data_IF_547656684064
#
_entry.id   IF_547656684064
#
_cell.length_a   1.000
_cell.length_b   1.000
_cell.length_c   1.000
_cell.angle_alpha   90.00
_cell.angle_beta   90.00
_cell.angle_gamma   90.00
#
_symmetry.space_group_name_H-M   'P 1'
#
loop_
_entity.id
_entity.type
_entity.pdbx_description
1 polymer ?
#
# COMPACT_ATOMS: atom_id res chain seq x y z
N UNK A 1 -27.13 15.22 -4.56
CA UNK A 1 -27.85 14.28 -5.01
C UNK A 1 -28.39 14.10 -3.72
N UNK A 2 -29.23 13.38 -3.75
CA UNK A 2 -29.90 12.40 -2.61
C UNK A 2 -29.24 10.90 -1.90
N UNK A 3 -28.66 10.66 -1.08
CA UNK A 3 -27.59 9.35 -0.49
C UNK A 3 -28.64 8.61 -0.40
N UNK A 4 -28.77 7.08 -1.10
CA UNK A 4 -29.30 6.00 -0.54
C UNK A 4 -29.36 5.35 0.95
N UNK A 5 -30.27 4.94 1.24
CA UNK A 5 -30.93 4.32 2.77
C UNK A 5 -29.68 3.09 2.92
N UNK A 6 -29.42 2.34 1.91
CA UNK A 6 -28.59 1.37 1.85
C UNK A 6 -27.40 1.33 0.45
N UNK A 7 -27.10 0.42 0.81
CA UNK A 7 -25.84 -0.01 -0.51
C UNK A 7 -25.53 -0.95 -0.96
N UNK A 8 -24.49 -1.54 -1.66
CA UNK A 8 -23.82 -2.92 -1.54
C UNK A 8 -21.92 -3.01 -0.63
N UNK A 9 -21.86 -3.68 -0.40
CA UNK A 9 -19.97 -3.77 0.88
C UNK A 9 -20.13 -5.45 0.48
N UNK A 10 -18.71 -5.27 0.66
CA UNK A 10 -18.13 -6.92 0.86
C UNK A 10 -17.98 -6.45 2.83
N UNK A 11 -18.61 -7.80 3.22
CA UNK A 11 -17.99 -7.95 4.52
C UNK A 11 -18.00 -8.94 5.09
N UNK A 12 -17.44 -8.98 6.42
CA UNK A 12 -17.98 -10.56 6.78
C UNK A 12 -17.66 -10.58 8.47
N UNK A 13 -18.79 -11.78 8.77
CA UNK A 13 -19.00 -11.77 10.27
C UNK A 13 -18.24 -12.61 11.05
N UNK A 14 -17.12 -13.51 10.71
CA UNK A 14 -16.25 -14.25 11.57
C UNK A 14 -15.13 -13.97 10.72
N UNK A 15 -13.95 -14.38 11.43
CA UNK A 15 -12.30 -14.60 10.87
C UNK A 15 -12.55 -15.81 9.94
N UNK A 16 -11.86 -15.78 9.09
CA UNK A 16 -11.47 -17.27 8.32
C UNK A 16 -11.22 -17.12 6.61
N UNK A 17 -10.96 -17.73 5.94
CA UNK A 17 -11.11 -18.09 4.62
C UNK A 17 -12.13 -17.12 4.03
N UNK A 18 -11.35 -15.70 3.07
CA UNK A 18 -12.81 -15.23 1.91
C UNK A 18 -13.36 -15.94 1.65
N UNK A 19 -13.47 -17.14 0.87
CA UNK A 19 -14.40 -18.28 0.26
C UNK A 19 -15.45 -18.51 1.11
N UNK A 20 -14.93 -18.32 2.38
CA UNK A 20 -16.40 -19.12 3.67
C UNK A 20 -16.57 -17.67 4.12
N UNK A 21 -16.05 -16.94 4.74
CA UNK A 21 -16.97 -15.70 5.24
C UNK A 21 -16.75 -14.70 5.03
N UNK A 22 -16.35 -13.82 3.45
CA UNK A 22 -16.94 -12.77 3.04
C UNK A 22 -18.02 -12.68 1.76
N UNK A 23 -18.76 -11.76 2.16
CA UNK A 23 -20.35 -12.08 1.48
C UNK A 23 -20.28 -10.39 1.07
N UNK A 24 -20.79 -10.42 -0.75
CA UNK A 24 -21.54 -9.34 -1.17
C UNK A 24 -22.38 -8.71 -0.10
N UNK A 25 -23.26 -8.09 0.78
CA UNK A 25 -24.09 -7.43 0.54
C UNK A 25 -24.55 -6.64 0.06
N UNK A 26 -26.01 -6.46 -0.27
CA UNK A 26 -26.56 -5.48 -0.97
C UNK A 26 -27.57 -4.41 -1.05
N UNK A 27 -27.92 -4.49 0.54
CA UNK A 27 -28.62 -3.61 1.44
C UNK A 27 -27.74 -3.20 2.76
N UNK A 28 -26.18 -2.87 2.83
CA UNK A 28 -26.01 -2.29 4.13
C UNK A 28 -26.48 -1.20 3.96
N UNK A 29 -26.47 -0.93 5.63
CA UNK A 29 -27.53 0.93 6.09
C UNK A 29 -26.32 1.58 5.77
N UNK A 30 -26.29 3.01 4.86
CA UNK A 30 -25.52 3.82 4.77
C UNK A 30 -25.72 4.59 6.34
N UNK A 31 -24.17 4.43 7.09
CA UNK A 31 -24.07 5.26 8.62
C UNK A 31 -24.00 6.78 8.69
N UNK A 32 -24.51 6.83 9.38
CA UNK A 32 -24.57 8.65 9.73
C UNK A 32 -22.71 9.05 9.92
N UNK A 33 -22.51 10.72 9.13
CA UNK A 33 -21.15 11.06 8.68
C UNK A 33 -20.70 11.60 10.26
N UNK A 34 -19.67 11.39 10.41
CA UNK A 34 -18.85 12.21 11.58
C UNK A 34 -18.22 13.38 11.54
N UNK A 35 -18.33 14.31 12.36
CA UNK A 35 -18.26 15.85 11.79
C UNK A 35 -17.17 16.01 11.07
N UNK A 36 -15.80 15.42 11.22
CA UNK A 36 -14.37 15.18 10.83
C UNK A 36 -14.63 14.67 9.16
N UNK A 37 -15.73 13.49 8.98
CA UNK A 37 -15.04 12.83 7.63
C UNK A 37 -15.88 13.36 6.33
N UNK A 38 -15.39 13.09 5.53
CA UNK A 38 -16.29 13.05 4.28
C UNK A 38 -16.54 11.29 3.70
N UNK A 39 -17.92 11.48 3.24
CA UNK A 39 -18.40 10.10 2.38
C UNK A 39 -18.36 10.51 0.88
N UNK A 40 -17.37 9.32 0.51
CA UNK A 40 -17.04 9.18 -0.68
C UNK A 40 -17.64 8.18 -1.42
N UNK A 41 -18.12 8.20 -2.38
CA UNK A 41 -19.04 7.57 -3.51
C UNK A 41 -17.77 6.61 -4.34
N UNK A 42 -17.40 5.17 -3.80
CA UNK A 42 -16.02 4.44 -4.36
C UNK A 42 -16.36 4.65 -5.65
N UNK A 43 -15.60 4.97 -6.42
CA UNK A 43 -15.38 4.01 -8.32
C UNK A 43 -14.45 3.11 -8.24
N UNK A 44 -13.08 3.11 -7.17
CA UNK A 44 -12.46 2.11 -8.04
C UNK A 44 -11.62 2.07 -6.15
N UNK A 45 -11.21 0.33 -5.49
CA UNK A 45 -10.82 0.07 -4.62
C UNK A 45 -9.67 -1.07 -5.16
N UNK A 46 -8.37 -0.47 -4.03
CA UNK A 46 -7.56 -1.75 -4.60
C UNK A 46 -6.91 -2.55 -3.24
N UNK A 47 -6.90 -4.17 -3.24
CA UNK A 47 -6.56 -5.10 -2.63
C UNK A 47 -5.20 -5.52 -2.07
N UNK A 48 -5.04 -5.79 -0.71
CA UNK A 48 -3.36 -6.30 -0.19
C UNK A 48 -3.71 -6.98 0.42
N UNK A 49 -2.28 -7.90 0.75
CA UNK A 49 -2.01 -8.87 1.59
C UNK A 49 -3.13 -8.63 3.09
N UNK A 50 -2.67 -7.01 3.87
CA UNK A 50 -3.13 -7.04 4.96
C UNK A 50 -4.70 -7.08 4.54
N UNK A 51 -5.16 -6.63 3.68
CA UNK A 51 -6.72 -6.90 3.55
C UNK A 51 -7.06 -8.64 3.91
N UNK A 52 -6.34 -9.35 3.50
CA UNK A 52 -6.62 -10.71 3.86
C UNK A 52 -5.86 -10.97 5.57
N UNK A 53 -5.47 -10.99 5.52
CA UNK A 53 -4.46 -10.84 7.15
C UNK A 53 -5.48 -10.48 8.10
N UNK A 54 -6.01 -9.65 7.92
CA UNK A 54 -6.94 -9.00 9.06
C UNK A 54 -8.34 -9.73 9.40
N UNK A 55 -8.51 -10.41 8.23
CA UNK A 55 -10.29 -11.03 7.81
C UNK A 55 -9.21 -12.37 8.74
N UNK A 56 -8.09 -13.40 8.62
CA UNK A 56 -7.88 -14.62 8.92
C UNK A 56 -7.16 -14.39 10.42
N UNK A 57 -6.92 -13.46 10.52
CA UNK A 57 -5.70 -13.19 12.04
C UNK A 57 -6.75 -12.20 12.61
N UNK A 58 -7.03 -13.05 14.35
CA UNK A 58 -7.83 -11.96 15.26
C UNK A 58 -6.90 -10.88 16.15
N UNK A 59 -7.03 -10.42 16.29
CA UNK A 59 -6.27 -9.40 16.91
C UNK A 59 -5.55 -8.43 16.45
N UNK A 60 -5.62 -7.96 15.12
CA UNK A 60 -4.44 -6.98 14.34
C UNK A 60 -5.08 -5.44 14.49
N UNK A 61 -6.38 -5.17 15.04
CA UNK A 61 -7.42 -4.66 15.11
C UNK A 61 -7.81 -4.62 16.59
N UNK A 62 -8.75 -3.28 16.45
CA UNK A 62 -9.72 -3.26 18.03
C UNK A 62 -11.01 -3.55 17.84
N UNK A 63 -11.53 -4.28 16.53
CA UNK A 63 -12.18 -4.61 15.96
C UNK A 63 -12.46 -6.37 16.23
N UNK A 64 -13.68 -7.22 16.78
CA UNK A 64 -13.89 -8.81 16.03
C UNK A 64 -15.15 -8.32 15.04
N UNK A 65 -14.95 -8.92 14.23
CA UNK A 65 -16.44 -9.14 13.36
C UNK A 65 -18.10 -10.28 13.93
N UNK A 66 -18.92 -9.84 13.78
CA UNK A 66 -20.03 -10.68 14.44
C UNK A 66 -21.53 -10.34 13.32
N UNK A 67 -22.14 -11.31 13.31
CA UNK A 67 -23.38 -11.05 12.74
C UNK A 67 -24.05 -9.97 12.89
N UNK A 68 -24.19 -8.86 13.95
CA UNK A 68 -24.47 -7.99 14.70
C UNK A 68 -23.74 -6.66 13.96
N UNK A 69 -22.13 -6.76 14.65
CA UNK A 69 -21.61 -5.75 13.66
C UNK A 69 -20.31 -6.67 12.58
N UNK A 70 -20.95 -6.75 11.22
CA UNK A 70 -20.30 -7.30 10.52
C UNK A 70 -18.77 -6.32 10.27
N UNK A 71 -17.88 -6.46 9.74
CA UNK A 71 -16.51 -5.72 9.30
C UNK A 71 -16.69 -5.60 7.81
N UNK A 72 -16.41 -4.14 7.20
CA UNK A 72 -16.42 -3.95 6.14
C UNK A 72 -14.74 -4.54 5.03
N UNK A 73 -14.68 -4.68 4.14
CA UNK A 73 -13.62 -5.24 3.37
C UNK A 73 -12.68 -4.22 2.61
N UNK A 74 -11.86 -4.26 2.93
CA UNK A 74 -10.60 -3.15 2.14
C UNK A 74 -10.19 -1.84 2.75
N UNK A 75 -9.00 -0.97 2.10
CA UNK A 75 -8.62 -0.20 2.77
C UNK A 75 -8.05 0.87 1.95
N UNK A 76 -7.72 0.61 0.65
CA UNK A 76 -7.52 1.69 -0.77
C UNK A 76 -8.49 1.70 -1.71
N UNK A 77 -9.04 3.06 -1.69
CA UNK A 77 -10.07 3.63 -2.57
C UNK A 77 -9.80 4.90 -3.66
N UNK A 78 -10.54 5.10 -4.41
CA UNK A 78 -10.54 6.56 -4.87
C UNK A 78 -11.77 6.74 -5.57
N UNK A 79 -12.12 7.63 -5.71
CA UNK A 79 -13.84 8.19 -5.61
C UNK A 79 -13.77 9.23 -5.53
N UNK A 80 -15.44 9.72 -5.94
CA UNK A 80 -15.87 11.39 -4.93
C UNK A 80 -16.83 11.39 -4.28
N UNK A 81 -16.24 13.02 -3.52
CA UNK A 81 -17.17 13.28 -2.54
C UNK A 81 -18.60 13.48 -2.62
N UNK A 82 -19.32 13.06 -1.68
CA UNK A 82 -20.77 13.31 -1.91
C UNK A 82 -21.19 13.63 -0.97
N UNK A 83 -20.41 13.86 0.22
CA UNK A 83 -21.08 14.35 1.77
C UNK A 83 -19.96 14.71 2.51
N UNK A 84 -20.09 16.03 2.99
CA UNK A 84 -18.97 16.38 3.96
C UNK A 84 -18.95 16.47 5.74
N UNK A 85 -18.99 16.13 6.61
CA UNK A 85 -19.11 16.29 7.88
C UNK A 85 -18.84 18.24 8.40
N UNK A 86 -19.47 18.24 9.04
CA UNK A 86 -19.93 19.83 10.19
C UNK A 86 -18.39 20.35 10.33
N UNK A 87 -17.32 19.87 10.51
CA UNK A 87 -16.27 19.85 11.47
C UNK A 87 -15.13 19.79 9.92
N UNK A 88 -15.62 18.92 8.98
CA UNK A 88 -14.50 19.08 7.48
C UNK A 88 -13.88 20.22 6.75
N UNK A 89 -13.07 20.51 6.60
CA UNK A 89 -12.53 22.10 5.80
C UNK A 89 -12.23 21.47 4.70
N UNK A 90 -11.46 20.65 4.73
CA UNK A 90 -10.22 20.53 3.24
C UNK A 90 -10.64 20.36 1.84
N UNK A 91 -11.64 19.03 1.69
CA UNK A 91 -12.54 18.75 0.60
C UNK A 91 -13.98 19.44 0.68
N UNK A 92 -14.17 18.95 -0.84
CA UNK A 92 -15.59 19.71 -0.73
C UNK A 92 -16.21 18.60 -1.72
N UNK A 93 -17.61 18.55 -1.78
CA UNK A 93 -18.51 17.58 -2.58
C UNK A 93 -17.92 18.00 -3.80
N UNK A 94 -17.95 16.97 -4.42
CA UNK A 94 -17.62 16.63 -6.40
C UNK A 94 -15.93 16.83 -6.26
N UNK A 95 -15.17 16.76 -5.01
CA UNK A 95 -13.94 16.49 -5.11
C UNK A 95 -13.47 14.81 -5.73
N UNK A 96 -13.10 14.99 -6.57
CA UNK A 96 -12.17 13.11 -6.81
C UNK A 96 -11.09 13.51 -5.81
N UNK A 97 -10.66 12.17 -5.36
CA UNK A 97 -9.55 12.05 -4.22
C UNK A 97 -9.99 10.52 -4.23
N UNK A 98 -8.31 10.59 -3.51
CA UNK A 98 -7.92 8.58 -3.20
C UNK A 98 -7.78 8.79 -1.67
N UNK A 99 -7.28 7.82 -1.12
CA UNK A 99 -7.28 7.64 0.10
C UNK A 99 -6.91 5.87 0.37
N UNK A 100 -5.98 5.67 1.94
CA UNK A 100 -6.28 5.09 2.52
C UNK A 100 -7.06 4.41 3.71
N UNK A 101 -7.75 3.88 4.25
CA UNK A 101 -8.28 4.62 5.57
C UNK A 101 -7.31 3.72 6.52
N UNK A 102 -7.85 4.71 7.59
CA UNK A 102 -7.25 3.48 8.85
C UNK A 102 -7.92 2.20 8.89
N UNK A 103 -6.77 1.40 9.69
CA UNK A 103 -7.06 -0.51 9.17
C UNK A 103 -7.92 -0.73 10.42
N UNK A 104 -8.41 -0.06 11.34
CA UNK A 104 -10.10 0.17 12.30
C UNK A 104 -11.10 0.67 11.77
N UNK A 105 -10.68 1.45 10.05
CA UNK A 105 -11.88 1.76 9.48
C UNK A 105 -12.97 1.04 8.69
N UNK A 106 -11.70 0.62 7.59
CA UNK A 106 -12.03 -0.44 6.44
C UNK A 106 -13.31 0.17 5.81
N UNK A 107 -13.63 -1.04 4.80
CA UNK A 107 -14.64 -0.87 3.77
C UNK A 107 -14.64 0.19 2.33
N UNK A 108 -13.18 0.21 2.06
CA UNK A 108 -13.52 0.59 0.46
C UNK A 108 -13.74 -0.36 -0.65
N UNK A 109 -13.92 -1.32 -0.47
CA UNK A 109 -14.28 -2.70 -1.39
C UNK A 109 -16.33 -2.56 -0.49
N UNK A 110 -16.87 -1.05 -1.22
CA UNK A 110 -17.89 -0.75 -0.69
C UNK A 110 -18.69 0.40 -1.97
N UNK A 111 -20.11 0.64 -2.06
CA UNK A 111 -19.98 1.72 -3.20
C UNK A 111 -20.07 3.05 -2.19
N UNK A 112 -20.08 3.17 -0.74
CA UNK A 112 -19.49 4.06 -0.10
C UNK A 112 -18.59 4.10 1.04
N UNK A 113 -17.88 4.76 1.46
CA UNK A 113 -17.11 5.01 2.73
C UNK A 113 -16.92 6.18 3.36
N UNK A 114 -17.25 6.14 4.40
CA UNK A 114 -16.63 7.28 5.16
C UNK A 114 -15.47 7.26 6.25
N UNK A 115 -14.60 8.61 5.76
CA UNK A 115 -13.13 8.70 6.20
C UNK A 115 -12.70 10.00 6.76
N UNK A 116 -12.47 10.38 8.48
CA UNK A 116 -11.45 11.58 8.41
C UNK A 116 -10.69 11.92 7.03
N UNK A 117 -11.45 13.44 7.18
CA UNK A 117 -10.71 14.18 6.00
C UNK A 117 -8.99 14.06 6.20
N UNK A 118 -8.74 13.45 7.20
CA UNK A 118 -6.98 14.07 7.11
C UNK A 118 -6.21 12.45 6.73
N UNK A 119 -7.59 11.75 6.11
CA UNK A 119 -6.45 10.33 5.94
C UNK A 119 -7.02 10.82 3.99
N UNK A 120 -7.64 11.45 3.73
CA UNK A 120 -7.91 11.82 2.05
C UNK A 120 -7.33 12.66 1.23
N UNK A 121 -6.89 12.42 0.60
CA UNK A 121 -6.23 13.49 -0.56
C UNK A 121 -6.80 13.92 -1.75
N UNK A 122 -6.84 14.98 -2.42
CA UNK A 122 -7.42 15.21 -3.84
C UNK A 122 -6.35 14.44 -4.68
N UNK A 123 -7.15 13.83 -5.45
CA UNK A 123 -6.46 12.48 -6.87
C UNK A 123 -5.50 13.35 -8.07
N UNK A 124 -4.89 12.69 -8.07
CA UNK A 124 -4.04 13.46 -9.21
C UNK A 124 -4.60 13.72 -10.30
N UNK A 125 -4.54 14.98 -10.97
CA UNK A 125 -5.25 15.30 -12.15
C UNK A 125 -5.03 14.02 -13.83
N UNK A 126 -3.73 13.95 -13.50
CA UNK A 126 -3.44 12.98 -14.58
C UNK A 126 -3.44 11.32 -14.60
N UNK A 127 -4.88 11.02 -13.20
CA UNK A 127 -4.45 9.48 -12.97
C UNK A 127 -6.35 8.72 -12.79
N UNK A 128 -6.73 8.13 -13.66
CA UNK A 128 -8.04 7.18 -13.86
C UNK A 128 -7.76 6.76 -12.15
N UNK A 129 -9.15 6.68 -11.72
CA UNK A 129 -9.61 6.00 -10.67
C UNK A 129 -8.88 4.61 -10.25
N UNK A 130 -8.90 3.80 -11.21
CA UNK A 130 -8.25 2.53 -10.67
C UNK A 130 -6.95 2.87 -10.81
N UNK A 131 -6.04 3.85 -11.12
CA UNK A 131 -4.51 4.15 -11.37
C UNK A 131 -4.31 4.69 -10.01
N UNK A 132 -5.74 5.63 -9.30
CA UNK A 132 -5.53 6.57 -8.03
C UNK A 132 -5.78 5.56 -6.69
N UNK A 133 -6.73 4.56 -7.01
CA UNK A 133 -6.74 3.63 -5.80
C UNK A 133 -5.91 2.58 -5.82
N UNK A 134 -4.77 2.37 -6.76
CA UNK A 134 -3.88 1.31 -6.59
C UNK A 134 -2.24 2.17 -5.98
N UNK A 135 -2.53 3.40 -5.61
CA UNK A 135 -1.35 4.23 -4.87
C UNK A 135 -1.84 3.98 -3.18
N UNK A 136 -2.95 4.39 -2.54
CA UNK A 136 -2.57 4.96 -1.40
C UNK A 136 -1.66 4.19 -0.06
N UNK A 137 -1.89 2.78 -0.16
CA UNK A 137 -1.54 1.88 0.95
C UNK A 137 -0.16 1.94 0.73
N UNK A 138 0.43 1.44 -0.61
CA UNK A 138 2.02 0.82 -0.76
C UNK A 138 2.50 2.00 -1.42
N UNK A 139 2.30 3.30 -1.82
CA UNK A 139 2.66 4.10 -2.18
C UNK A 139 3.27 5.20 -0.69
N UNK A 140 2.16 5.35 0.23
CA UNK A 140 2.42 5.67 1.67
C UNK A 140 3.36 4.86 2.08
N UNK A 141 3.60 3.29 2.18
CA UNK A 141 4.44 2.43 2.70
C UNK A 141 5.70 2.98 2.30
N UNK A 142 5.81 2.70 0.91
CA UNK A 142 7.23 3.25 0.46
C UNK A 142 7.95 4.70 0.97
N UNK A 143 6.93 5.95 1.00
CA UNK A 143 6.81 7.22 1.07
C UNK A 143 7.50 7.20 2.38
N UNK A 144 6.44 6.66 3.51
CA UNK A 144 6.99 6.56 4.92
C UNK A 144 7.83 5.74 5.51
N UNK A 145 9.01 4.60 4.91
CA UNK A 145 9.77 4.32 4.79
C UNK A 145 11.36 4.30 4.60
N UNK A 146 11.06 4.93 3.09
CA UNK A 146 12.40 5.60 3.02
C UNK A 146 12.60 7.00 3.20
N UNK A 147 11.43 8.07 3.03
CA UNK A 147 11.41 9.63 3.09
C UNK A 147 11.51 9.85 4.49
N UNK A 148 10.35 9.08 5.54
CA UNK A 148 10.42 9.75 6.73
C UNK A 148 11.18 9.03 7.65
N UNK A 149 11.40 7.72 7.87
CA UNK A 149 12.18 6.79 8.69
C UNK A 149 13.77 6.93 8.64
N UNK A 150 13.61 6.23 6.97
CA UNK A 150 15.66 6.27 6.61
C UNK A 150 15.90 7.36 6.24
N UNK A 151 15.05 8.61 5.89
CA UNK A 151 15.43 9.95 5.96
C UNK A 151 16.60 9.44 4.85
N UNK A 152 16.56 8.93 3.38
CA UNK A 152 17.04 8.91 2.32
C UNK A 152 17.58 10.07 1.95
N UNK A 153 19.10 10.11 1.49
CA UNK A 153 19.46 11.41 1.05
C UNK A 153 19.83 11.02 -0.50
N UNK A 154 20.26 12.18 -1.51
CA UNK A 154 21.02 12.12 -2.68
C UNK A 154 22.19 11.20 -2.68
N UNK A 155 22.61 10.25 -3.74
CA UNK A 155 23.81 9.75 -3.87
C UNK A 155 24.28 8.69 -2.76
N UNK A 156 22.65 8.57 -1.48
CA UNK A 156 23.25 7.24 -0.66
C UNK A 156 22.89 5.53 -1.94
N UNK A 157 23.30 5.15 -1.41
CA UNK A 157 23.09 3.60 -1.64
C UNK A 157 21.89 2.50 -0.79
N UNK A 158 20.76 2.50 -1.60
CA UNK A 158 19.23 1.81 -1.34
C UNK A 158 19.25 0.07 -1.82
N UNK A 159 19.30 -0.82 -0.81
CA UNK A 159 19.22 -1.77 -1.29
C UNK A 159 17.46 -2.13 -0.92
N UNK A 160 16.68 -2.45 -2.07
CA UNK A 160 15.38 -2.26 -2.21
C UNK A 160 14.96 -4.72 -2.31
N UNK A 161 15.19 -4.94 -1.35
CA UNK A 161 14.56 -6.22 -1.47
C UNK A 161 12.97 -6.56 -1.71
N UNK A 162 12.74 -7.21 -3.04
CA UNK A 162 11.21 -7.30 -3.55
C UNK A 162 11.09 -6.12 -4.55
N UNK A 163 12.04 -5.50 -5.60
CA UNK A 163 11.94 -4.43 -6.03
C UNK A 163 10.91 -4.25 -6.88
N UNK A 164 10.27 -5.95 -7.23
CA UNK A 164 9.09 -6.20 -8.27
C UNK A 164 7.47 -6.57 -7.57
N UNK A 165 7.34 -6.31 -6.37
CA UNK A 165 6.62 -6.10 -5.42
C UNK A 165 6.08 -5.17 -5.52
N UNK A 166 4.20 -4.75 -4.89
CA UNK A 166 3.76 -3.62 -5.48
C UNK A 166 4.32 -2.56 -4.18
N UNK A 167 4.61 -2.50 -3.13
CA UNK A 167 5.70 -1.47 -2.62
C UNK A 167 6.60 -1.08 -3.38
N UNK A 168 7.55 -2.66 -3.48
CA UNK A 168 8.97 -2.57 -3.94
C UNK A 168 8.89 -1.78 -5.49
N UNK A 169 7.98 -1.74 -6.20
CA UNK A 169 7.99 -0.59 -7.31
C UNK A 169 7.60 0.55 -7.16
N UNK A 170 7.18 1.09 -5.75
CA UNK A 170 6.97 2.41 -5.54
C UNK A 170 8.85 2.58 -4.56
N UNK A 171 9.03 2.01 -3.69
CA UNK A 171 10.42 1.91 -3.34
C UNK A 171 11.44 2.31 -4.42
N UNK A 172 11.12 1.65 -5.29
CA UNK A 172 12.36 1.63 -6.38
C UNK A 172 12.24 3.30 -7.00
N UNK A 173 11.41 3.58 -7.41
CA UNK A 173 11.05 4.84 -8.09
C UNK A 173 11.34 6.05 -7.21
N UNK A 174 10.49 6.10 -6.26
CA UNK A 174 10.98 7.07 -5.19
C UNK A 174 12.08 7.25 -4.59
N UNK A 175 13.10 6.10 -4.45
CA UNK A 175 14.59 6.11 -4.16
C UNK A 175 15.21 6.70 -5.45
N UNK A 176 14.96 6.60 -7.13
CA UNK A 176 16.00 6.86 -8.23
C UNK A 176 15.09 8.46 -8.28
N UNK A 177 14.08 8.82 -7.64
CA UNK A 177 13.67 10.27 -7.58
C UNK A 177 14.13 11.26 -6.76
N UNK A 178 14.76 10.53 -5.47
CA UNK A 178 15.81 10.91 -4.46
C UNK A 178 16.90 11.42 -5.48
N UNK A 179 17.59 10.55 -6.06
CA UNK A 179 18.75 10.37 -6.34
C UNK A 179 20.06 9.46 -5.93
N UNK A 180 18.54 8.49 -5.15
CA UNK A 180 20.16 7.47 -4.39
C UNK A 180 20.11 6.44 -5.73
N UNK A 181 21.44 5.67 -5.43
CA UNK A 181 21.87 4.46 -6.22
C UNK A 181 20.81 3.38 -5.51
N UNK A 182 20.03 2.60 -6.69
CA UNK A 182 18.91 1.93 -6.26
C UNK A 182 19.51 0.28 -6.46
N UNK A 183 19.45 -0.45 -5.80
CA UNK A 183 19.79 -1.68 -6.14
C UNK A 183 18.60 -2.71 -5.52
N UNK A 184 17.96 -3.22 -6.21
CA UNK A 184 16.87 -4.23 -6.25
C UNK A 184 16.91 -5.72 -6.62
N UNK A 185 16.35 -6.55 -5.65
CA UNK A 185 16.19 -7.57 -5.84
C UNK A 185 15.19 -8.41 -6.72
N UNK A 186 15.14 -8.94 -7.86
CA UNK A 186 13.83 -9.47 -8.66
C UNK A 186 13.77 -10.70 -9.52
N UNK A 187 13.32 -11.34 -9.62
CA UNK A 187 13.62 -12.74 -10.71
C UNK A 187 13.93 -12.04 -11.70
N UNK A 188 14.60 -12.74 -12.86
CA UNK A 188 15.19 -12.44 -14.35
C UNK A 188 13.95 -11.93 -15.15
N UNK A 189 12.97 -12.39 -14.74
CA UNK A 189 11.53 -12.22 -16.05
C UNK A 189 10.97 -10.72 -15.44
N UNK A 190 11.67 -10.33 -14.63
CA UNK A 190 11.04 -8.80 -14.22
C UNK A 190 12.17 -7.60 -13.87
N UNK A 191 13.62 -8.38 -14.27
CA UNK A 191 14.55 -7.43 -14.22
C UNK A 191 14.77 -5.98 -15.27
N UNK A 192 14.22 -5.88 -16.76
CA UNK A 192 14.23 -4.88 -17.52
C UNK A 192 13.06 -3.91 -17.20
N UNK A 193 12.01 -4.73 -16.42
CA UNK A 193 10.86 -4.02 -15.36
C UNK A 193 11.21 -3.32 -14.71
N UNK A 194 12.04 -3.46 -13.71
CA UNK A 194 12.60 -3.20 -12.45
C UNK A 194 13.74 -1.71 -12.54
N UNK A 195 14.63 -1.97 -13.58
CA UNK A 195 15.47 -0.83 -14.60
C UNK A 195 14.80 -0.63 -15.13
N UNK A 196 13.34 -0.32 -15.88
CA UNK A 196 12.76 0.72 -16.47
C UNK A 196 12.05 1.41 -14.94
N UNK A 197 12.46 1.34 -14.07
CA UNK A 197 11.36 2.22 -13.14
C UNK A 197 12.91 2.99 -12.22
N UNK A 198 13.65 2.54 -12.75
CA UNK A 198 15.15 3.40 -12.03
C UNK A 198 16.06 2.65 -10.50
N UNK A 199 16.10 1.22 -10.93
CA UNK A 199 16.69 0.79 -10.76
C UNK A 199 18.23 0.63 -11.56
N UNK A 200 19.51 0.72 -10.84
CA UNK A 200 20.74 0.79 -11.31
C UNK A 200 21.19 -0.62 -11.60
N UNK A 201 21.05 -1.11 -10.29
CA UNK A 201 21.64 -2.76 -10.42
C UNK A 201 20.75 -3.77 -9.83
N UNK A 202 20.42 -4.72 -10.45
CA UNK A 202 18.98 -5.83 -10.22
C UNK A 202 20.31 -7.06 -9.91
N UNK A 203 19.92 -7.28 -8.68
CA UNK A 203 19.99 -9.17 -8.25
C UNK A 203 19.13 -10.34 -8.53
N UNK A 204 18.90 -10.95 -8.77
CA UNK A 204 17.90 -12.23 -9.07
C UNK A 204 18.19 -13.36 -8.07
N UNK A 205 17.33 -12.92 -7.06
CA UNK A 205 17.73 -14.04 -5.89
C UNK A 205 17.37 -15.18 -5.99
N UNK A 206 17.03 -15.95 -7.15
CA UNK A 206 17.26 -17.30 -7.52
C UNK A 206 18.16 -17.85 -7.85
N UNK A 207 19.18 -17.22 -8.17
CA UNK A 207 20.84 -17.44 -8.80
C UNK A 207 21.68 -16.55 -8.22
N UNK A 208 21.33 -15.76 -6.81
CA UNK A 208 22.34 -15.69 -6.17
C UNK A 208 21.59 -14.65 -4.71
N UNK A 209 22.71 -14.71 -3.81
CA UNK A 209 22.11 -14.03 -2.30
C UNK A 209 22.70 -12.83 -2.81
N UNK A 210 21.87 -11.93 -2.47
CA UNK A 210 22.63 -10.33 -2.18
C UNK A 210 23.87 -10.36 -1.40
N UNK A 211 23.54 -10.73 -0.43
CA UNK A 211 24.85 -10.43 1.14
C UNK A 211 26.08 -10.87 -0.12
N UNK A 212 25.90 -12.01 -0.96
CA UNK A 212 27.47 -12.40 -1.36
C UNK A 212 28.07 -12.06 -2.52
N UNK A 213 27.21 -10.74 -2.93
CA UNK A 213 27.55 -10.00 -4.31
C UNK A 213 28.05 -8.61 -3.84
N UNK A 214 27.13 -8.11 -2.81
CA UNK A 214 27.69 -6.76 -2.55
C UNK A 214 28.80 -6.68 -1.68
N UNK A 215 29.59 -5.52 -1.65
CA UNK A 215 30.94 -5.67 -0.68
C UNK A 215 30.04 -5.04 0.50
N UNK A 216 30.55 -5.64 1.78
CA UNK A 216 30.45 -5.51 3.01
C UNK A 216 30.47 -3.75 3.21
N UNK A 217 29.64 -3.87 4.26
CA UNK A 217 29.22 -1.89 4.56
C UNK A 217 29.10 -0.74 3.31
N UNK A 218 28.68 -1.43 2.28
CA UNK A 218 28.83 -0.62 1.09
C UNK A 218 27.34 -0.17 1.13
N UNK A 219 26.06 -0.26 1.78
CA UNK A 219 24.58 0.36 1.33
C UNK A 219 24.30 0.87 2.30
N UNK A 220 23.73 2.27 2.17
CA UNK A 220 23.21 3.11 3.00
C UNK A 220 21.96 2.67 3.97
N UNK A 221 20.96 2.28 3.05
CA UNK A 221 19.56 1.86 3.63
C UNK A 221 19.48 0.61 3.23
N UNK A 222 19.04 -0.34 3.59
CA UNK A 222 18.03 -2.02 3.54
C UNK A 222 16.52 -1.65 3.77
N UNK A 223 15.81 -1.55 2.61
CA UNK A 223 14.74 -2.02 2.78
C UNK A 223 14.09 -2.60 2.07
N UNK A 224 13.12 -3.71 3.32
CA UNK A 224 13.09 -5.02 3.27
C UNK A 224 11.30 -4.85 2.61
N UNK A 225 10.79 -5.06 1.19
CA UNK A 225 9.51 -4.80 1.57
C UNK A 225 8.86 -6.44 1.69
N UNK A 226 8.81 -6.90 2.51
CA UNK A 226 8.10 -8.15 2.98
C UNK A 226 8.73 -9.42 2.30
N UNK A 227 9.88 -9.45 2.58
CA UNK A 227 10.81 -10.84 1.26
C UNK A 227 11.12 -11.33 2.54
N UNK A 228 12.47 -10.80 3.78
CA UNK A 228 13.51 -11.55 4.15
C UNK A 228 13.37 -10.98 5.66
N UNK A 229 12.27 -11.37 6.87
CA UNK A 229 12.15 -11.59 7.85
C UNK A 229 13.18 -11.46 8.68
N UNK A 230 14.36 -12.68 8.65
CA UNK A 230 15.58 -12.77 9.36
C UNK A 230 16.75 -12.34 8.90
N UNK A 231 16.74 -11.17 7.73
CA UNK A 231 17.91 -10.54 7.12
C UNK A 231 18.74 -9.53 7.91
N UNK A 232 18.23 -8.92 9.18
CA UNK A 232 18.81 -7.85 10.03
C UNK A 232 19.40 -9.21 10.73
N UNK A 233 19.45 -10.06 11.20
CA UNK A 233 20.31 -11.24 12.29
C UNK A 233 21.03 -11.83 11.38
N UNK A 234 20.89 -11.77 9.80
CA UNK A 234 21.81 -12.83 9.37
C UNK A 234 22.86 -11.78 8.84
N UNK A 235 22.35 -10.81 7.46
CA UNK A 235 23.22 -10.45 6.03
C UNK A 235 23.25 -8.79 6.62
N UNK A 236 22.20 -8.32 6.68
CA UNK A 236 21.61 -6.82 6.35
C UNK A 236 22.94 -5.94 7.74
N UNK A 237 23.23 -6.85 8.69
CA UNK A 237 24.11 -6.07 9.49
C UNK A 237 25.67 -5.64 8.39
N UNK A 238 26.25 -6.88 8.10
CA UNK A 238 27.57 -6.69 7.40
C UNK A 238 27.48 -6.16 6.25
N UNK A 239 26.36 -5.70 5.18
CA UNK A 239 26.01 -5.04 3.83
C UNK A 239 25.75 -3.38 3.92
N UNK A 240 24.82 -3.27 5.49
CA UNK A 240 24.91 -1.84 5.98
C UNK A 240 26.17 -1.10 6.35
N UNK A 241 26.52 0.20 5.51
CA UNK A 241 27.32 0.94 6.12
C UNK A 241 27.54 0.51 7.57
N UNK A 242 28.52 1.25 8.77
CA UNK A 242 29.15 0.77 10.01
C UNK A 242 28.54 2.04 10.45
N UNK A 243 28.28 2.45 11.48
CA UNK A 243 27.10 3.50 12.07
C UNK A 243 26.40 4.04 11.82
N UNK A 244 26.38 4.59 10.35
CA UNK A 244 25.09 5.17 9.67
C UNK A 244 24.38 4.15 8.62
N UNK A 245 24.67 3.29 8.73
CA UNK A 245 23.50 2.00 7.73
C UNK A 245 21.83 1.88 8.23
N UNK A 246 20.94 2.11 7.78
CA UNK A 246 19.51 1.81 8.24
C UNK A 246 18.94 0.68 7.84
N UNK A 247 17.99 -0.09 8.94
CA UNK A 247 17.57 -1.50 8.19
C UNK A 247 15.83 -1.28 8.46
N UNK A 248 15.13 -1.11 7.58
CA UNK A 248 13.54 -0.90 7.45
C UNK A 248 13.08 -2.28 7.01
N UNK A 249 11.86 -2.92 7.46
CA UNK A 249 11.38 -3.86 7.06
C UNK A 249 9.47 -3.82 7.32
N UNK A 250 8.92 -4.55 6.24
CA UNK A 250 7.31 -4.49 6.32
C UNK A 250 7.30 -5.69 7.10
N UNK A 251 7.93 -6.77 7.66
CA UNK A 251 7.69 -7.71 8.56
C UNK A 251 8.36 -7.21 9.70
N UNK A 252 7.61 -8.37 10.93
CA UNK A 252 8.11 -8.47 12.24
C UNK A 252 9.21 -8.90 11.96
N UNK A 253 10.49 -8.22 12.66
CA UNK A 253 11.65 -9.08 12.91
C UNK A 253 12.15 -10.49 13.80
N UNK A 254 12.09 -11.62 13.06
CA UNK A 254 12.48 -13.04 13.96
C UNK A 254 12.90 -12.37 15.08
N UNK A 255 12.62 -13.06 15.98
CA UNK A 255 13.02 -13.14 17.51
C UNK A 255 14.25 -14.31 17.79
N UNK A 256 15.26 -14.01 18.28
CA UNK A 256 15.59 -12.99 19.11
C UNK A 256 15.87 -12.07 18.19
N UNK A 257 15.66 -10.61 18.52
CA UNK A 257 16.90 -9.69 17.36
C UNK A 257 18.07 -9.29 17.78
N UNK A 258 18.96 -9.63 16.84
CA UNK A 258 20.52 -9.87 17.11
C UNK A 258 20.80 -7.96 17.61
N UNK A 259 21.24 -7.58 18.31
CA UNK A 259 21.94 -6.44 18.91
C UNK A 259 22.83 -5.90 17.27
N UNK A 260 22.78 -4.28 17.34
CA UNK A 260 24.02 -3.99 15.82
C UNK A 260 25.03 -3.90 16.57
N UNK A 261 25.59 -4.83 16.12
CA UNK A 261 27.30 -5.61 15.46
C UNK A 261 28.15 -4.20 15.49
N UNK A 262 27.74 -3.52 14.12
CA UNK A 262 28.46 -2.68 13.38
C UNK A 262 27.70 -1.67 13.81
N UNK A 263 27.32 -0.73 14.72
CA UNK A 263 26.30 0.38 14.80
C UNK A 263 25.21 0.89 14.38
N UNK A 264 24.78 0.22 12.76
CA UNK A 264 23.56 0.04 12.23
C UNK A 264 22.52 0.32 13.10
N UNK A 265 21.43 1.20 12.43
CA UNK A 265 20.01 1.61 13.09
C UNK A 265 19.05 0.39 12.29
N UNK A 266 18.87 0.02 13.41
CA UNK A 266 17.08 -1.46 12.65
C UNK A 266 16.21 -0.57 13.16
N UNK A 267 15.39 -0.04 12.27
CA UNK A 267 13.98 0.34 12.63
C UNK A 267 12.94 -0.28 13.23
N UNK A 268 13.27 -1.55 12.45
CA UNK A 268 12.14 -3.26 12.63
C UNK A 268 11.26 -2.44 11.59
N UNK A 269 10.11 -3.29 12.12
CA UNK A 269 8.65 -3.29 11.21
C UNK A 269 8.24 -1.87 11.75
N UNK A 270 7.99 -1.40 10.69
CA UNK A 270 7.01 0.08 10.57
C UNK A 270 5.32 -0.76 9.79
N UNK A 271 4.58 -0.51 10.32
CA UNK A 271 3.37 -0.41 9.70
C UNK A 271 3.06 1.01 9.33
N UNK A 272 2.55 1.26 8.09
CA UNK A 272 2.27 2.30 7.27
C UNK A 272 1.11 3.07 7.73
N UNK A 273 0.76 3.97 8.13
CA UNK A 273 -0.41 4.86 8.15
C UNK A 273 -0.87 6.00 7.56
N UNK A 274 -2.46 5.93 7.18
CA UNK A 274 -2.66 6.74 6.75
C UNK A 274 -2.86 8.07 6.70
N UNK A 275 -2.28 8.99 5.81
CA UNK A 275 -1.48 10.57 6.06
C UNK A 275 -3.11 10.74 4.27
N UNK A 276 -3.39 12.08 4.75
CA UNK A 276 -3.65 13.08 3.36
C UNK A 276 -2.32 13.76 3.14
N UNK A 277 -1.12 14.31 4.00
CA UNK A 277 -0.39 15.10 3.76
C UNK A 277 0.51 14.27 3.10
N UNK A 278 1.29 12.65 3.53
CA UNK A 278 1.85 12.00 2.85
C UNK A 278 1.27 11.53 1.16
N UNK A 279 0.19 11.37 1.36
CA UNK A 279 -0.31 11.19 -0.06
C UNK A 279 -0.40 12.81 -1.18
N UNK A 280 -0.78 13.63 -0.70
CA UNK A 280 0.03 15.43 -1.00
C UNK A 280 0.99 15.30 -1.71
N UNK A 281 2.09 14.86 -1.13
CA UNK A 281 3.55 14.71 -1.12
C UNK A 281 3.64 13.30 -2.51
N UNK A 282 2.72 12.18 -2.54
CA UNK A 282 3.07 11.84 -3.28
C UNK A 282 2.19 12.22 -4.76
N UNK A 283 1.34 12.65 -4.55
CA UNK A 283 0.64 13.98 -6.09
C UNK A 283 1.72 14.35 -6.54
N UNK A 284 2.55 14.72 -6.20
CA UNK A 284 3.39 15.69 -6.59
C UNK A 284 4.78 15.45 -7.40
N UNK A 285 4.12 13.68 -6.91
CA UNK A 285 5.51 12.98 -7.85
C UNK A 285 4.75 12.20 -9.10
N UNK A 286 3.67 12.20 -9.10
CA UNK A 286 2.59 11.02 -9.86
C UNK A 286 2.20 12.50 -11.26
N UNK A 287 1.96 13.45 -10.48
CA UNK A 287 1.49 14.58 -11.66
C UNK A 287 2.98 14.74 -12.24
N UNK A 288 3.97 14.87 -12.09
CA UNK A 288 4.99 15.00 -12.70
C UNK A 288 5.43 13.73 -13.07
N UNK A 289 5.11 12.36 -13.44
CA UNK A 289 5.55 11.35 -13.94
C UNK A 289 6.69 10.96 -13.73
N UNK A 290 7.17 11.29 -12.64
CA UNK A 290 8.54 10.97 -11.75
C UNK A 290 8.37 9.46 -11.09
N UNK A 291 7.16 8.92 -10.62
CA UNK A 291 6.29 7.83 -10.33
C UNK A 291 5.51 7.50 -10.63
N UNK A 292 5.08 6.39 -11.30
CA UNK A 292 3.74 5.60 -11.80
C UNK A 292 3.12 4.36 -11.27
N UNK A 293 1.24 4.78 -11.29
CA UNK A 293 1.26 3.40 -10.66
C UNK A 293 1.04 2.06 -11.30
N UNK A 294 1.20 0.91 -11.05
CA UNK A 294 1.44 -0.23 -11.81
C UNK A 294 0.31 -1.21 -11.78
N UNK A 295 -0.81 -1.11 -12.64
CA UNK A 295 -1.81 -1.90 -11.99
C UNK A 295 -1.86 -3.36 -12.95
N UNK A 296 -1.96 -4.65 -12.45
CA UNK A 296 -1.21 -6.27 -12.64
C UNK A 296 -3.06 -6.68 -13.66
N UNK A 297 -3.72 -6.27 -12.45
CA UNK A 297 -5.54 -6.43 -13.22
C UNK A 297 -6.54 -5.59 -12.39
N UNK A 298 -7.74 -5.26 -13.55
CA UNK A 298 -8.67 -4.61 -13.20
C UNK A 298 -9.54 -6.00 -12.87
N UNK A 299 -10.75 -6.00 -11.58
CA UNK A 299 -11.40 -6.97 -11.85
C UNK A 299 -12.78 -5.86 -11.83
N UNK A 300 -13.98 -6.80 -12.15
CA UNK A 300 -15.46 -5.40 -11.66
C UNK A 300 -15.81 -6.81 -10.25
N UNK A 301 -16.92 -5.84 -9.75
CA UNK A 301 -16.89 -5.53 -7.98
C UNK A 301 -17.61 -6.62 -7.66
N UNK A 302 -18.00 -7.34 -8.44
CA UNK A 302 -18.97 -8.96 -8.30
C UNK A 302 -17.82 -10.02 -8.01
N UNK A 303 -16.49 -9.51 -8.31
CA UNK A 303 -15.28 -10.58 -8.66
C UNK A 303 -14.21 -10.48 -7.72
N UNK A 304 -14.24 -10.43 -6.64
CA UNK A 304 -13.38 -9.99 -5.75
C UNK A 304 -12.66 -11.35 -5.11
N UNK A 305 -13.27 -11.99 -4.91
CA UNK A 305 -13.10 -13.47 -4.46
C UNK A 305 -11.86 -14.08 -5.85
N UNK A 306 -12.11 -13.91 -7.18
CA UNK A 306 -11.15 -14.12 -7.90
C UNK A 306 -9.99 -13.54 -7.70
N UNK A 307 -9.93 -11.87 -7.50
CA UNK A 307 -8.98 -11.14 -7.37
C UNK A 307 -8.14 -11.44 -6.29
N UNK A 308 -9.04 -12.13 -4.95
CA UNK A 308 -8.04 -12.22 -3.94
C UNK A 308 -7.38 -13.79 -4.31
N UNK A 309 -7.95 -14.60 -4.92
CA UNK A 309 -7.28 -16.14 -5.53
C UNK A 309 -5.80 -15.41 -5.78
N UNK A 310 -6.11 -14.63 -7.03
CA UNK A 310 -4.73 -14.09 -7.73
C UNK A 310 -3.99 -13.54 -6.65
N UNK A 311 -4.41 -12.61 -5.88
CA UNK A 311 -3.64 -11.78 -4.99
C UNK A 311 -2.85 -12.67 -3.64
N UNK A 312 -3.25 -14.18 -3.60
CA UNK A 312 -2.72 -14.99 -2.92
C UNK A 312 -1.51 -15.77 -3.62
N UNK A 313 -1.64 -15.97 -4.88
CA UNK A 313 -0.92 -16.65 -5.61
C UNK A 313 0.98 -15.70 -5.65
N UNK A 314 0.97 -14.59 -4.96
CA UNK A 314 2.16 -13.72 -5.04
C UNK A 314 3.17 -13.68 -6.33
N UNK A 315 1.79 -13.83 -7.54
CA UNK A 315 2.30 -13.50 -8.98
C UNK A 315 2.17 -12.29 -9.54
N UNK A 316 1.44 -11.09 -9.18
CA UNK A 316 0.93 -10.33 -9.92
C UNK A 316 2.20 -9.44 -10.04
N UNK A 317 2.49 -8.48 -10.92
CA UNK A 317 3.36 -7.46 -11.11
C UNK A 317 2.27 -5.88 -11.26
N UNK A 318 2.31 -5.54 -10.11
CA UNK A 318 1.66 -4.68 -9.49
C UNK A 318 0.11 -5.08 -8.71
N UNK A 319 -0.67 -3.91 -8.88
CA UNK A 319 -1.92 -4.05 -7.55
C UNK A 319 -2.58 -4.00 -8.72
N UNK A 320 -3.83 -5.31 -7.85
CA UNK A 320 -4.92 -5.53 -8.19
C UNK A 320 -6.12 -4.64 -7.45
N UNK A 321 -6.75 -3.92 -8.65
CA UNK A 321 -7.78 -3.20 -8.57
C UNK A 321 -9.26 -3.66 -8.87
N UNK A 322 -10.34 -3.28 -7.80
CA UNK A 322 -11.68 -3.92 -8.23
C UNK A 322 -12.22 -2.44 -8.56
N UNK A 323 -13.45 -2.71 -9.62
CA UNK A 323 -14.16 -1.66 -10.33
C UNK A 323 -15.05 -1.68 -9.40
N UNK A 324 -15.65 -0.46 -8.60
CA UNK A 324 -16.34 -0.34 -7.82
C UNK A 324 -18.09 -0.02 -8.12
N UNK A 325 -17.74 1.08 -8.67
CA UNK A 325 -19.03 2.05 -9.52
C UNK A 325 -18.15 1.86 -10.86
N UNK A 326 -18.47 1.45 -11.94
CA UNK A 326 -18.02 1.96 -13.07
C UNK A 326 -18.90 3.21 -13.61
N UNK A 327 -17.90 4.64 -13.59
CA UNK A 327 -17.87 5.98 -14.47
C UNK A 327 -17.80 4.77 -15.97
N UNK A 328 -18.61 5.21 -16.76
CA UNK A 328 -18.39 5.16 -17.91
C UNK A 328 -17.17 6.38 -17.84
N UNK A 329 -15.39 5.61 -18.65
CA UNK A 329 -14.26 6.59 -19.02
C UNK A 329 -15.07 7.43 -20.07
N UNK A 330 -14.91 8.46 -19.62
CA UNK A 330 -15.08 9.72 -20.92
C UNK A 330 -13.77 9.55 -21.81
N UNK A 331 -13.87 9.01 -23.06
CA UNK A 331 -12.86 8.55 -23.65
C UNK A 331 -11.98 10.00 -23.55
N UNK A 332 -10.76 9.94 -23.69
CA UNK A 332 -9.87 11.31 -24.23
C UNK A 332 -9.36 10.78 -25.64
#
# INVERSE_FOLDING_TARGET
>A
MELPKTYRAYQYDNYGPPAQELKLRTAVKLPDLGPKQVRIKVASAAINPVDYALMVQPGLIDKAPSVEQPLSFGHDGAGTVVEVGSEAKRLKVEDQVYLMTNFNACGTVADFVAVDEEHVALMPSNLTFDQAASVPLVGLTSYQMLLEHAKLQKGETVLILGGSSATGIFGVQLAHAVGAHVIATTRVKNADFVKSLGADRIIDYHTQKWADVLENHSVDVIYDCGMEADAWNTDAQLILKQNTGRFITLLPTKEPVLPAQFGATNFGFISVYPTAEGLDKLTKYLEKGTIVPVIDSVFPFEKLLDALTKLKGRHSRGKLVIQVNSQASASL
#
